data_IF_119302934810
#
_entry.id   IF_119302934810
#
_cell.length_a   1.000
_cell.length_b   1.000
_cell.length_c   1.000
_cell.angle_alpha   90.00
_cell.angle_beta   90.00
_cell.angle_gamma   90.00
#
_symmetry.space_group_name_H-M   'P 1'
#
loop_
_entity.id
_entity.type
_entity.pdbx_description
1 polymer ?
#
# COMPACT_ATOMS: atom_id res chain seq x y z
N UNK A 1 -23.49 -24.68 -4.68
CA UNK A 1 -24.27 -23.67 -5.43
C UNK A 1 -23.40 -22.31 -5.82
N UNK A 2 -23.87 -22.00 -6.83
CA UNK A 2 -23.03 -20.76 -7.33
C UNK A 2 -22.83 -19.89 -6.52
N UNK A 3 -21.56 -19.51 -5.65
CA UNK A 3 -21.22 -18.58 -4.91
C UNK A 3 -21.74 -17.41 -5.81
N UNK A 4 -22.12 -16.15 -5.65
CA UNK A 4 -22.92 -15.00 -5.55
C UNK A 4 -21.77 -14.16 -4.60
N UNK A 5 -21.06 -13.25 -5.35
CA UNK A 5 -20.06 -12.25 -4.98
C UNK A 5 -20.72 -10.74 -4.98
N UNK A 6 -20.52 -10.01 -3.80
CA UNK A 6 -20.97 -8.82 -3.93
C UNK A 6 -19.78 -7.99 -3.77
N UNK A 7 -19.39 -6.82 -4.97
CA UNK A 7 -18.34 -6.37 -5.01
C UNK A 7 -18.12 -5.49 -4.94
N UNK A 8 -19.21 -4.67 -4.18
CA UNK A 8 -19.50 -3.16 -4.10
C UNK A 8 -18.83 -2.67 -3.07
N UNK A 9 -18.46 -3.03 -2.05
CA UNK A 9 -17.71 -2.79 -0.77
C UNK A 9 -16.51 -3.03 -1.57
N UNK A 10 -15.90 -4.04 -2.46
CA UNK A 10 -14.22 -3.61 -3.38
C UNK A 10 -14.34 -2.38 -3.78
N UNK A 11 -15.22 -2.25 -4.97
CA UNK A 11 -15.69 -1.04 -5.60
C UNK A 11 -14.74 0.28 -5.02
N UNK A 12 -16.00 0.45 -3.73
CA UNK A 12 -15.69 1.39 -2.87
C UNK A 12 -13.91 1.62 -2.22
N UNK A 13 -14.06 0.27 -1.61
CA UNK A 13 -12.17 0.22 -1.00
C UNK A 13 -11.33 0.62 -2.23
N UNK A 14 -11.40 0.59 -3.29
CA UNK A 14 -11.00 0.58 -4.62
C UNK A 14 -10.77 2.22 -4.77
N UNK A 15 -12.08 2.76 -4.76
CA UNK A 15 -12.02 4.30 -4.97
C UNK A 15 -11.22 5.25 -3.90
N UNK A 16 -11.14 4.56 -2.77
CA UNK A 16 -10.39 5.05 -1.19
C UNK A 16 -9.01 4.77 -1.18
N UNK A 17 -8.52 3.86 -2.24
CA UNK A 17 -7.26 3.84 -2.29
C UNK A 17 -6.85 5.04 -3.48
N UNK A 18 -7.21 4.74 -4.37
CA UNK A 18 -7.19 6.07 -5.58
C UNK A 18 -6.90 7.61 -4.53
N UNK A 19 -8.06 7.72 -4.23
CA UNK A 19 -7.62 9.18 -3.42
C UNK A 19 -6.35 8.96 -2.60
N UNK A 20 -6.45 8.27 -2.07
CA UNK A 20 -4.69 7.77 -0.73
C UNK A 20 -3.66 8.05 -1.22
N UNK A 21 -3.45 7.48 -2.43
CA UNK A 21 -2.57 7.12 -3.85
C UNK A 21 -1.74 8.46 -3.98
N UNK A 22 -3.34 9.35 -4.48
CA UNK A 22 -3.00 10.80 -5.00
C UNK A 22 -2.56 11.68 -4.07
N UNK A 23 -3.20 11.56 -2.70
CA UNK A 23 -2.81 12.31 -1.64
C UNK A 23 -1.37 12.24 -1.31
N UNK A 24 -0.88 10.68 -1.00
CA UNK A 24 0.39 10.05 -1.22
C UNK A 24 1.40 10.54 -2.33
N UNK A 25 1.47 10.78 -3.50
CA UNK A 25 1.68 11.26 -4.63
C UNK A 25 2.25 12.89 -4.57
N UNK A 26 1.28 13.74 -3.91
CA UNK A 26 1.46 15.14 -3.43
C UNK A 26 2.15 15.25 -2.73
N UNK A 27 2.18 14.48 -1.63
CA UNK A 27 3.03 14.71 -0.70
C UNK A 27 4.19 14.32 -0.24
N UNK A 28 4.19 12.99 -1.39
CA UNK A 28 5.96 12.65 -1.84
C UNK A 28 6.65 14.18 -3.21
N UNK A 29 5.49 14.76 -3.93
CA UNK A 29 6.61 15.81 -4.64
C UNK A 29 6.92 16.66 -4.09
N UNK A 30 5.89 17.00 -2.94
CA UNK A 30 5.93 18.09 -1.91
C UNK A 30 7.32 18.29 -0.90
N UNK A 31 7.64 17.13 0.03
CA UNK A 31 8.44 16.57 0.17
C UNK A 31 10.04 16.70 -0.58
N UNK A 32 9.88 15.71 -1.99
CA UNK A 32 11.03 15.99 -2.73
C UNK A 32 11.26 17.45 -3.10
N UNK A 33 10.64 18.26 -3.46
CA UNK A 33 10.40 19.83 -3.76
C UNK A 33 11.17 20.87 -2.52
N UNK A 34 10.81 20.45 -1.32
CA UNK A 34 11.78 21.04 -0.27
C UNK A 34 12.94 20.43 0.27
N UNK A 35 13.24 19.25 -0.25
CA UNK A 35 14.57 18.39 -0.04
C UNK A 35 15.32 18.92 -1.11
N UNK A 36 15.04 19.66 -2.41
CA UNK A 36 15.56 20.39 -3.45
C UNK A 36 16.34 21.54 -3.08
N UNK A 37 15.49 22.51 -2.23
CA UNK A 37 15.99 23.71 -1.91
C UNK A 37 17.23 23.66 -0.87
N UNK A 38 16.77 22.46 -0.17
CA UNK A 38 17.90 22.03 1.68
C UNK A 38 19.05 21.80 0.67
N UNK A 39 19.40 20.96 0.05
CA UNK A 39 20.50 20.26 -0.24
C UNK A 39 20.94 20.68 -1.41
N UNK A 40 22.23 19.93 -2.23
CA UNK A 40 23.17 19.88 -3.16
C UNK A 40 22.32 19.08 -4.09
N UNK A 41 22.11 19.65 -5.57
CA UNK A 41 21.55 18.61 -6.66
C UNK A 41 22.23 17.47 -6.73
N UNK A 42 23.22 17.63 -6.53
CA UNK A 42 24.12 15.71 -6.07
C UNK A 42 23.89 15.09 -5.35
N UNK A 43 23.52 15.54 -3.69
CA UNK A 43 23.38 15.00 -3.06
C UNK A 43 21.69 14.35 -3.16
N UNK A 44 21.00 15.31 -3.63
CA UNK A 44 19.36 14.95 -3.79
C UNK A 44 19.56 13.70 -4.84
N UNK A 45 19.89 13.83 -6.32
CA UNK A 45 19.98 13.01 -7.01
C UNK A 45 20.60 11.57 -6.53
N UNK A 46 21.21 11.41 -5.81
CA UNK A 46 22.39 10.39 -5.24
C UNK A 46 21.17 10.04 -3.98
N UNK A 47 20.14 10.71 -3.38
CA UNK A 47 19.40 10.14 -2.60
C UNK A 47 18.18 9.08 -3.12
N UNK A 48 17.62 10.06 -4.37
CA UNK A 48 16.52 9.06 -5.21
C UNK A 48 17.16 8.09 -5.91
N UNK A 49 18.21 7.71 -6.47
CA UNK A 49 18.60 6.49 -7.16
C UNK A 49 18.90 5.43 -5.94
N UNK A 50 19.41 5.95 -4.63
CA UNK A 50 19.28 4.63 -3.12
C UNK A 50 17.76 4.59 -2.79
N UNK A 51 17.15 5.73 -2.54
CA UNK A 51 15.68 4.99 -2.56
C UNK A 51 14.76 4.18 -3.90
N UNK A 52 15.41 4.35 -4.62
CA UNK A 52 14.66 3.66 -5.72
C UNK A 52 15.14 2.20 -5.60
N UNK A 53 16.94 2.13 -5.56
CA UNK A 53 17.36 0.87 -5.29
C UNK A 53 16.71 -0.01 -3.83
N UNK A 54 16.48 0.67 -3.14
CA UNK A 54 15.58 -0.04 -1.88
C UNK A 54 14.73 -0.27 -1.87
N UNK A 55 13.71 0.87 -3.22
CA UNK A 55 12.32 -0.05 -3.47
C UNK A 55 12.43 -0.80 -4.22
N UNK A 56 12.91 -1.40 -5.13
CA UNK A 56 12.79 -2.38 -6.24
C UNK A 56 13.38 -3.60 -4.97
N UNK A 57 14.38 -3.50 -4.59
CA UNK A 57 14.39 -4.85 -2.96
C UNK A 57 12.85 -5.12 -2.61
N UNK A 58 12.47 -3.69 -1.60
CA UNK A 58 11.21 -4.36 -1.75
C UNK A 58 9.66 -4.38 -2.36
N UNK A 59 10.07 -4.37 -3.63
CA UNK A 59 9.10 -4.37 -4.21
C UNK A 59 8.05 -5.72 -4.02
N UNK A 60 9.10 -6.97 -4.32
CA UNK A 60 8.67 -8.10 -4.14
C UNK A 60 7.37 -8.24 -3.07
N UNK A 61 8.30 -8.39 -1.71
CA UNK A 61 7.41 -8.22 -0.60
C UNK A 61 6.30 -7.74 -0.39
N UNK A 62 6.29 -6.38 -1.02
CA UNK A 62 5.15 -5.32 -0.91
C UNK A 62 4.06 -6.07 -1.63
N UNK A 63 4.01 -6.40 -3.15
CA UNK A 63 3.61 -7.29 -3.81
C UNK A 63 2.64 -8.31 -3.15
N UNK A 64 3.57 -9.21 -2.96
CA UNK A 64 3.13 -10.66 -2.23
C UNK A 64 2.65 -10.36 -1.08
N UNK A 65 2.60 -9.30 -0.07
CA UNK A 65 1.24 -8.65 0.56
C UNK A 65 0.30 -8.51 0.04
N UNK A 66 0.44 -7.12 -0.73
CA UNK A 66 -0.77 -6.91 -1.38
C UNK A 66 -1.68 -8.34 -2.00
N UNK A 67 -1.30 -8.60 -2.90
CA UNK A 67 -2.02 -10.28 -3.49
C UNK A 67 -2.57 -10.68 -2.42
N UNK A 68 -1.51 -11.25 -1.29
CA UNK A 68 -2.28 -12.24 -0.05
C UNK A 68 -3.97 -11.57 0.70
N UNK A 69 -3.59 -10.26 0.91
CA UNK A 69 -4.56 -9.20 1.41
C UNK A 69 -6.05 -9.15 0.29
N UNK A 70 -5.45 -8.90 -1.18
CA UNK A 70 -6.68 -8.70 -2.39
C UNK A 70 -7.21 -10.08 -2.25
N UNK A 71 -6.25 -11.58 -2.54
CA UNK A 71 -6.94 -12.46 -2.53
C UNK A 71 -8.01 -12.60 -1.45
N UNK A 72 -7.71 -12.19 0.34
CA UNK A 72 -8.53 -12.69 1.11
C UNK A 72 -9.84 -11.33 0.98
N UNK A 73 -9.41 -10.34 0.57
CA UNK A 73 -10.52 -9.30 0.39
C UNK A 73 -11.79 -10.03 -0.94
N UNK A 74 -11.22 -10.13 -2.17
CA UNK A 74 -12.34 -11.00 -2.64
C UNK A 74 -13.07 -12.11 -1.97
N UNK A 75 -12.04 -12.89 -0.94
CA UNK A 75 -12.97 -13.96 -0.55
C UNK A 75 -14.06 -13.84 0.29
N UNK A 76 -14.02 -12.74 1.27
CA UNK A 76 -14.78 -12.44 2.07
C UNK A 76 -16.03 -11.69 1.09
N UNK A 77 -15.92 -11.35 -0.35
CA UNK A 77 -17.14 -11.04 -0.83
C UNK A 77 -18.10 -12.23 -1.04
N UNK A 78 -17.19 -13.30 -0.84
CA UNK A 78 -18.86 -14.25 -1.29
C UNK A 78 -19.67 -14.20 -0.51
N UNK A 79 -21.04 -14.75 -0.84
CA UNK A 79 -21.83 -15.14 -0.34
C UNK A 79 -22.45 -16.66 0.27
N UNK A 80 -22.31 -16.56 1.87
CA UNK A 80 -23.01 -18.05 2.26
C UNK A 80 -21.94 -18.44 2.96
N UNK A 81 -20.42 -17.51 3.25
CA UNK A 81 -19.35 -17.51 4.46
C UNK A 81 -19.49 -18.49 5.55
N UNK A 82 -18.83 -19.58 5.90
CA UNK A 82 -19.18 -20.25 7.09
C UNK A 82 -18.56 -19.59 8.30
N UNK A 83 -19.14 -19.99 9.79
CA UNK A 83 -18.31 -18.85 10.77
C UNK A 83 -16.95 -18.73 10.69
N UNK A 84 -16.10 -20.31 10.62
CA UNK A 84 -14.84 -20.43 11.19
C UNK A 84 -14.21 -19.63 9.49
N UNK A 85 -14.80 -19.61 8.52
CA UNK A 85 -14.40 -18.98 7.06
C UNK A 85 -13.86 -16.98 7.37
N UNK A 86 -15.02 -16.77 8.39
CA UNK A 86 -15.13 -15.23 8.57
C UNK A 86 -14.42 -14.99 9.36
N UNK A 87 -14.33 -16.07 10.84
CA UNK A 87 -13.12 -15.73 11.96
C UNK A 87 -11.65 -15.84 11.28
N UNK A 88 -10.98 -16.96 10.64
CA UNK A 88 -9.81 -16.64 9.38
C UNK A 88 -9.81 -15.06 9.05
N UNK A 89 -10.70 -14.91 7.79
CA UNK A 89 -10.42 -13.66 7.32
C UNK A 89 -10.45 -12.41 8.17
N UNK A 90 -10.95 -12.54 9.39
CA UNK A 90 -11.17 -11.39 10.49
C UNK A 90 -9.58 -11.40 11.19
N UNK A 91 -9.31 -12.53 11.40
CA UNK A 91 -7.82 -12.60 12.52
C UNK A 91 -6.65 -12.44 11.26
N UNK A 92 -6.62 -12.30 9.90
CA UNK A 92 -5.70 -12.07 9.21
C UNK A 92 -5.68 -10.25 8.68
N UNK A 93 -7.07 -9.98 8.83
CA UNK A 93 -7.21 -8.83 8.69
C UNK A 93 -6.36 -7.45 10.04
N UNK A 94 -6.87 -7.79 11.22
CA UNK A 94 -6.15 -7.43 12.47
C UNK A 94 -4.91 -7.45 12.13
N UNK A 95 -3.67 -8.73 11.90
CA UNK A 95 -2.43 -8.51 11.47
C UNK A 95 -2.24 -7.59 10.32
N UNK A 96 -2.64 -7.22 9.20
CA UNK A 96 -3.06 -6.29 8.30
C UNK A 96 -2.82 -4.99 9.01
N UNK A 97 -3.82 -4.85 9.60
CA UNK A 97 -3.93 -3.54 10.40
C UNK A 97 -2.62 -2.80 11.28
N UNK A 98 -2.51 -4.04 12.33
CA UNK A 98 -1.35 -4.35 13.14
C UNK A 98 -0.02 -3.53 12.16
N UNK A 99 0.21 -4.27 11.57
CA UNK A 99 1.06 -4.51 10.53
C UNK A 99 1.66 -2.89 10.08
N UNK A 100 0.43 -2.29 9.39
CA UNK A 100 0.35 -0.99 8.71
C UNK A 100 0.32 0.31 10.00
N UNK A 101 -0.25 -0.25 11.11
CA UNK A 101 -0.44 0.69 12.10
C UNK A 101 1.40 0.58 13.01
N UNK A 102 1.55 -0.54 13.30
CA UNK A 102 2.88 -0.14 13.55
C UNK A 102 4.28 0.59 12.67
N UNK A 103 4.09 -0.15 11.51
CA UNK A 103 4.60 0.58 10.57
C UNK A 103 4.52 2.73 10.21
N UNK A 104 3.17 2.94 10.04
CA UNK A 104 2.59 4.43 10.46
C UNK A 104 3.68 4.93 11.83
N UNK A 105 3.25 4.13 12.60
CA UNK A 105 4.22 4.73 14.32
C UNK A 105 5.53 4.88 14.27
N UNK A 106 6.33 3.74 13.24
CA UNK A 106 7.86 3.94 13.50
C UNK A 106 7.97 4.85 12.47
N UNK A 107 7.79 5.49 11.31
CA UNK A 107 7.86 6.73 10.47
C UNK A 107 7.22 8.06 11.20
N UNK A 108 6.07 7.96 12.02
CA UNK A 108 5.69 9.25 12.64
C UNK A 108 7.00 9.52 13.50
N UNK A 109 7.22 8.64 14.70
CA UNK A 109 8.33 8.71 15.79
C UNK A 109 9.73 8.77 15.32
N UNK A 110 10.02 8.32 13.67
CA UNK A 110 11.52 8.57 13.40
C UNK A 110 11.39 9.67 12.81
N UNK A 111 10.28 10.51 11.87
CA UNK A 111 10.69 11.83 11.22
C UNK A 111 10.61 12.73 12.23
N UNK A 112 9.59 12.81 13.87
CA UNK A 112 9.99 13.66 14.86
C UNK A 112 11.16 13.76 15.39
N UNK A 113 12.24 12.72 15.36
CA UNK A 113 13.30 12.06 16.35
C UNK A 113 14.75 12.78 15.44
N UNK A 114 14.16 12.87 13.92
CA UNK A 114 15.78 13.13 13.24
C UNK A 114 16.19 14.32 12.56
N UNK A 115 16.43 15.93 13.41
CA UNK A 115 16.44 17.26 12.77
C UNK A 115 17.28 17.00 12.64
N UNK A 116 18.45 16.25 12.73
CA UNK A 116 19.69 16.55 12.46
C UNK A 116 20.56 16.01 10.53
N UNK A 117 19.74 15.67 10.27
CA UNK A 117 19.92 14.58 8.37
C UNK A 117 18.52 15.17 7.74
N UNK A 118 18.35 15.84 7.17
CA UNK A 118 17.46 16.44 6.01
C UNK A 118 17.11 15.22 4.67
N UNK A 119 18.72 14.85 4.43
CA UNK A 119 18.77 13.57 3.41
C UNK A 119 17.97 12.55 4.22
N UNK A 120 18.65 11.81 5.22
CA UNK A 120 18.29 10.70 5.70
C UNK A 120 16.63 10.79 5.91
N UNK A 121 15.94 11.74 6.72
CA UNK A 121 14.78 12.09 6.94
C UNK A 121 13.87 12.05 5.43
N UNK A 122 14.56 12.88 4.54
CA UNK A 122 13.69 12.52 3.14
C UNK A 122 13.60 10.92 2.33
N UNK A 123 14.92 10.78 2.51
CA UNK A 123 14.95 8.94 2.26
C UNK A 123 14.34 8.10 2.75
N UNK A 124 13.83 8.18 3.91
CA UNK A 124 13.13 7.05 5.12
C UNK A 124 11.53 7.36 4.45
N UNK A 125 11.21 8.72 4.98
CA UNK A 125 9.90 9.08 4.18
C UNK A 125 9.46 8.72 2.77
N UNK A 126 10.97 8.84 1.64
CA UNK A 126 10.56 8.55 0.37
C UNK A 126 10.00 7.13 0.24
N UNK A 127 11.30 6.15 0.79
CA UNK A 127 10.77 4.78 0.90
C UNK A 127 9.51 4.54 1.79
N UNK A 128 9.03 5.10 2.61
CA UNK A 128 7.79 4.51 3.10
C UNK A 128 6.46 5.19 2.19
N UNK A 129 6.90 6.38 1.61
CA UNK A 129 5.11 6.82 0.92
C UNK A 129 5.39 5.90 -0.30
N UNK A 130 6.29 6.02 -0.99
CA UNK A 130 6.46 4.57 -2.44
C UNK A 130 6.11 3.56 -1.82
N UNK A 131 6.65 2.57 -0.74
CA UNK A 131 6.12 1.47 -0.51
C UNK A 131 4.59 1.02 0.09
N UNK A 132 4.13 2.68 0.10
CA UNK A 132 2.60 2.57 0.30
C UNK A 132 1.93 2.81 -1.00
N UNK A 133 2.53 3.51 -1.82
CA UNK A 133 1.85 3.69 -3.13
C UNK A 133 1.86 2.32 -3.96
N UNK A 134 2.83 1.50 -4.06
CA UNK A 134 3.28 0.19 -4.32
C UNK A 134 2.09 -0.72 -3.75
N UNK A 135 2.31 -0.68 -2.18
CA UNK A 135 1.02 -1.68 -1.76
C UNK A 135 -0.31 -1.18 -2.73
N UNK A 136 -0.91 -0.02 -2.36
CA UNK A 136 -1.92 0.01 -2.71
C UNK A 136 -2.32 0.06 -4.16
N UNK A 137 -1.03 0.50 -4.86
CA UNK A 137 -0.91 0.19 -6.81
C UNK A 137 -1.08 -1.46 -6.77
N UNK A 138 -0.55 -2.43 -6.19
CA UNK A 138 -0.68 -3.50 -6.08
C UNK A 138 -1.70 -4.15 -6.15
N UNK A 139 -2.50 -4.06 -4.92
CA UNK A 139 -3.48 -4.34 -4.05
C UNK A 139 -4.47 -4.12 -5.31
N UNK A 140 -5.07 -2.55 -6.07
CA UNK A 140 -6.29 -2.61 -6.65
C UNK A 140 -5.72 -2.95 -7.95
N UNK A 141 -4.74 -3.46 -8.46
CA UNK A 141 -4.32 -4.01 -9.87
C UNK A 141 -4.77 -5.59 -9.70
N UNK A 142 -4.58 -6.51 -8.19
CA UNK A 142 -4.62 -7.75 -7.89
C UNK A 142 -6.25 -7.77 -7.83
N UNK A 143 -6.73 -7.07 -6.57
CA UNK A 143 -8.16 -7.23 -6.73
C UNK A 143 -9.10 -6.41 -8.21
N UNK A 144 -8.77 -5.97 -9.03
CA UNK A 144 -9.44 -6.06 -10.08
C UNK A 144 -9.42 -7.36 -10.96
N UNK A 145 -8.34 -7.61 -10.96
CA UNK A 145 -7.95 -8.92 -11.92
C UNK A 145 -8.98 -10.16 -11.31
N UNK A 146 -8.47 -10.51 -10.00
CA UNK A 146 -9.45 -11.01 -9.35
C UNK A 146 -10.97 -10.93 -9.39
N UNK A 147 -11.36 -10.08 -9.22
CA UNK A 147 -13.11 -9.85 -9.36
C UNK A 147 -13.36 -10.26 -10.88
N UNK A 148 -12.72 -9.72 -12.02
CA UNK A 148 -13.01 -9.87 -13.17
C UNK A 148 -12.75 -11.23 -13.45
N UNK A 149 -11.80 -12.52 -12.86
CA UNK A 149 -11.86 -13.95 -12.62
C UNK A 149 -13.34 -14.72 -12.13
N UNK A 150 -13.56 -13.58 -11.18
CA UNK A 150 -14.51 -13.85 -10.76
C UNK A 150 -16.31 -14.18 -10.28
N UNK A 151 -16.32 -12.78 -11.46
CA UNK A 151 -17.54 -12.27 -12.20
C UNK A 151 -18.08 -13.00 -13.28
N UNK A 152 -18.62 -13.76 -12.96
CA UNK A 152 -19.12 -15.05 -14.29
C UNK A 152 -19.03 -13.86 -15.68
N UNK A 153 -18.34 -14.18 -16.68
CA UNK A 153 -18.80 -13.38 -18.00
C UNK A 153 -19.90 -14.05 -18.21
N UNK A 154 -21.22 -13.01 -18.71
CA UNK A 154 -21.96 -13.28 -19.58
C UNK A 154 -21.90 -13.69 -20.88
N UNK A 155 -21.49 -14.89 -21.26
CA UNK A 155 -21.44 -15.59 -22.14
C UNK A 155 -21.86 -16.89 -21.79
#
# INVERSE_FOLDING_TARGET
>A
MAQTFDFKRLQRLTVIHVVVQVFLMVLLAGTSYVLLGKVPSQIFMNSIIRVVAVQLILFYPIYKFALSDAEREVASAASGLSTDEQNGLRRKRVFSDILKGALIIFFFVFTLRAPAAPQIQYMILAIFLLSYLTYFQCFNYVSKKLMKAKSPSDV
#
